data_IF_172823248612
#
_entry.id   IF_172823248612
#
_cell.length_a   1.000
_cell.length_b   1.000
_cell.length_c   1.000
_cell.angle_alpha   90.00
_cell.angle_beta   90.00
_cell.angle_gamma   90.00
#
_symmetry.space_group_name_H-M   'P 1'
#
loop_
_entity.id
_entity.type
_entity.pdbx_description
1 polymer ?
#
# COMPACT_ATOMS: atom_id res chain seq x y z
N UNK A 1 37.25 -11.33 -25.61
CA UNK A 1 36.68 -10.44 -24.91
C UNK A 1 36.29 -9.28 -25.96
N UNK A 2 35.63 -9.32 -26.90
CA UNK A 2 35.24 -8.37 -28.25
C UNK A 2 33.67 -8.19 -27.80
N UNK A 3 32.90 -8.74 -27.09
CA UNK A 3 31.35 -8.42 -26.34
C UNK A 3 31.97 -6.91 -26.26
N UNK A 4 31.41 -5.66 -27.12
CA UNK A 4 31.43 -4.08 -26.40
C UNK A 4 29.90 -4.36 -25.37
N UNK A 5 30.46 -4.64 -24.52
CA UNK A 5 29.54 -4.22 -23.61
C UNK A 5 29.04 -3.06 -23.06
N UNK A 6 27.67 -3.41 -23.24
CA UNK A 6 26.88 -2.13 -23.20
C UNK A 6 27.27 -0.99 -22.16
N UNK A 7 26.79 0.09 -21.92
CA UNK A 7 27.27 1.21 -20.96
C UNK A 7 25.93 1.31 -19.88
N UNK A 8 26.53 1.74 -18.86
CA UNK A 8 25.81 1.17 -17.24
C UNK A 8 25.22 2.36 -16.99
N UNK A 9 24.41 2.72 -16.12
CA UNK A 9 23.76 3.92 -15.82
C UNK A 9 24.19 3.94 -14.53
N UNK A 10 25.63 4.86 -14.01
CA UNK A 10 25.65 5.65 -12.93
C UNK A 10 24.87 5.70 -11.78
N UNK A 11 24.11 6.14 -12.10
CA UNK A 11 23.17 5.48 -10.22
C UNK A 11 22.13 4.51 -9.92
N UNK A 12 22.09 3.43 -11.04
CA UNK A 12 20.77 2.70 -10.89
C UNK A 12 21.99 1.32 -11.48
N UNK A 13 22.75 0.63 -11.90
CA UNK A 13 23.66 0.10 -12.78
C UNK A 13 22.68 -0.13 -13.95
N UNK A 14 21.90 -0.21 -14.36
CA UNK A 14 20.90 -1.00 -15.02
C UNK A 14 21.81 -0.35 -16.54
N UNK A 15 21.89 -1.37 -17.40
CA UNK A 15 22.02 -0.93 -19.08
C UNK A 15 21.34 0.10 -19.42
N UNK A 16 22.36 1.46 -20.33
CA UNK A 16 21.85 1.69 -21.08
C UNK A 16 21.58 1.82 -22.28
N UNK A 17 20.78 2.89 -22.84
CA UNK A 17 20.53 2.66 -24.43
C UNK A 17 22.05 2.98 -25.30
N UNK A 18 22.01 2.87 -26.78
CA UNK A 18 23.38 3.27 -27.38
C UNK A 18 23.19 5.00 -27.23
N UNK A 19 24.33 5.71 -27.06
CA UNK A 19 24.22 7.54 -27.02
C UNK A 19 24.19 7.39 -29.13
N UNK A 20 23.68 8.47 -29.50
CA UNK A 20 23.56 9.00 -31.27
C UNK A 20 25.10 9.74 -31.32
N UNK A 21 25.98 9.63 -32.31
CA UNK A 21 26.73 10.65 -32.52
C UNK A 21 26.64 12.20 -32.02
N UNK A 22 27.04 12.65 -31.46
CA UNK A 22 27.32 13.77 -31.00
C UNK A 22 26.45 14.36 -29.66
N UNK A 23 25.89 13.44 -28.90
CA UNK A 23 24.98 13.58 -28.01
C UNK A 23 26.18 13.39 -26.42
N UNK A 24 25.88 14.39 -25.66
CA UNK A 24 26.80 14.52 -24.53
C UNK A 24 26.13 14.04 -23.24
N UNK A 25 24.79 13.52 -23.06
CA UNK A 25 23.87 12.85 -22.20
C UNK A 25 23.26 11.78 -22.54
N UNK A 26 23.06 10.67 -21.80
CA UNK A 26 21.97 9.80 -22.34
C UNK A 26 21.16 9.54 -21.15
N UNK A 27 19.57 9.62 -20.90
CA UNK A 27 18.88 9.23 -20.36
C UNK A 27 18.39 8.03 -19.92
N UNK A 28 18.74 7.34 -18.58
CA UNK A 28 18.43 5.70 -18.13
C UNK A 28 16.80 5.66 -18.46
N UNK A 29 16.65 4.61 -19.47
CA UNK A 29 14.87 4.21 -18.92
C UNK A 29 14.50 3.62 -18.12
N UNK A 30 15.43 3.19 -16.96
CA UNK A 30 14.99 2.37 -16.12
C UNK A 30 14.89 3.24 -14.57
N UNK A 31 15.59 4.22 -14.46
CA UNK A 31 15.54 5.05 -13.13
C UNK A 31 15.14 6.51 -13.49
N UNK A 32 15.20 6.64 -14.94
CA UNK A 32 15.10 8.51 -15.80
C UNK A 32 16.19 9.23 -15.43
N UNK A 33 17.40 8.83 -15.04
CA UNK A 33 18.44 9.74 -14.51
C UNK A 33 19.15 9.94 -15.80
N UNK A 34 19.09 11.53 -15.83
CA UNK A 34 20.36 11.86 -17.10
C UNK A 34 21.48 11.52 -16.96
N UNK A 35 22.31 10.86 -17.61
CA UNK A 35 23.90 10.69 -17.40
C UNK A 35 24.15 11.01 -18.80
N UNK A 36 25.78 12.08 -17.83
CA UNK A 36 26.82 11.93 -18.62
C UNK A 36 27.90 11.02 -19.59
N UNK A 37 27.86 10.81 -20.73
CA UNK A 37 27.99 9.93 -21.13
C UNK A 37 29.57 9.11 -21.06
N UNK A 38 30.49 10.35 -20.64
CA UNK A 38 32.01 10.28 -20.31
C UNK A 38 31.81 9.38 -19.14
N UNK A 39 30.44 10.28 -17.69
CA UNK A 39 31.05 9.65 -16.34
C UNK A 39 30.57 8.29 -16.65
N UNK A 40 29.50 7.87 -17.52
CA UNK A 40 29.31 6.67 -17.91
C UNK A 40 30.11 5.54 -18.57
N UNK A 41 30.83 6.23 -19.51
CA UNK A 41 32.27 5.46 -20.12
C UNK A 41 32.82 5.27 -18.61
N UNK A 42 33.54 5.84 -17.68
CA UNK A 42 34.05 5.84 -16.98
C UNK A 42 34.13 4.87 -15.50
N UNK A 43 33.07 4.96 -15.29
CA UNK A 43 31.79 4.06 -14.78
C UNK A 43 31.96 2.61 -15.06
N UNK A 44 31.59 2.48 -16.53
CA UNK A 44 31.51 1.13 -16.89
C UNK A 44 33.15 0.53 -17.10
N UNK A 45 33.88 1.50 -17.71
CA UNK A 45 35.44 1.15 -17.76
C UNK A 45 36.16 0.43 -16.35
N UNK A 46 35.49 1.15 -14.82
CA UNK A 46 36.04 0.38 -13.61
C UNK A 46 35.26 -0.94 -13.49
N UNK A 47 33.87 -0.67 -13.69
CA UNK A 47 33.31 -2.04 -13.41
C UNK A 47 33.75 -3.20 -13.83
N UNK A 48 34.14 -2.91 -15.79
CA UNK A 48 34.92 -4.03 -16.07
C UNK A 48 36.24 -4.59 -15.73
N UNK A 49 37.01 -3.80 -15.11
CA UNK A 49 38.32 -3.86 -14.86
C UNK A 49 37.84 -5.10 -13.10
N UNK A 50 37.19 -4.35 -12.17
CA UNK A 50 36.73 -5.26 -11.52
C UNK A 50 36.40 -6.60 -11.62
N UNK A 51 35.21 -7.07 -12.88
CA UNK A 51 35.23 -8.10 -13.21
C UNK A 51 36.23 -8.78 -13.49
N UNK A 52 37.33 -8.14 -14.35
CA UNK A 52 38.22 -8.89 -15.26
C UNK A 52 39.42 -9.39 -14.19
N UNK A 53 39.17 -8.62 -12.70
CA UNK A 53 40.11 -8.80 -11.54
C UNK A 53 39.62 -10.14 -10.96
N UNK A 54 38.21 -10.16 -10.64
CA UNK A 54 37.59 -10.99 -9.91
C UNK A 54 38.09 -12.14 -10.88
N UNK A 55 37.60 -12.64 -12.20
CA UNK A 55 36.88 -13.73 -13.17
C UNK A 55 39.07 -13.94 -12.99
N UNK A 56 39.86 -13.30 -12.70
CA UNK A 56 41.36 -13.57 -12.99
C UNK A 56 41.50 -14.15 -11.06
N UNK A 57 40.68 -14.00 -10.26
CA UNK A 57 40.90 -14.61 -9.05
C UNK A 57 40.37 -15.72 -9.15
N UNK A 58 39.35 -16.12 -10.36
CA UNK A 58 38.67 -17.73 -10.16
C UNK A 58 39.35 -18.79 -10.58
N UNK A 59 39.87 -18.79 -11.82
CA UNK A 59 40.96 -18.96 -12.67
C UNK A 59 42.35 -19.09 -12.47
N UNK A 60 43.76 -20.33 -12.03
CA UNK A 60 44.43 -20.35 -11.51
C UNK A 60 45.52 -19.83 -13.21
N UNK A 61 46.57 -19.17 -12.62
CA UNK A 61 47.33 -18.59 -13.77
C UNK A 61 48.00 -19.20 -14.42
N UNK A 62 48.04 -20.27 -14.16
CA UNK A 62 49.25 -21.38 -15.44
C UNK A 62 47.88 -21.79 -16.08
N UNK A 63 46.58 -21.64 -16.02
CA UNK A 63 45.73 -22.15 -17.10
C UNK A 63 45.25 -21.01 -18.63
N UNK A 64 45.82 -20.04 -18.15
CA UNK A 64 45.52 -18.56 -18.95
C UNK A 64 46.17 -18.75 -20.28
N UNK A 65 47.34 -19.16 -20.47
CA UNK A 65 47.99 -19.64 -21.45
C UNK A 65 47.56 -20.14 -22.47
N UNK A 66 46.67 -20.69 -22.81
CA UNK A 66 45.69 -21.41 -24.55
C UNK A 66 44.74 -20.67 -24.45
N UNK A 67 44.84 -20.04 -25.27
CA UNK A 67 43.72 -19.13 -26.60
C UNK A 67 42.58 -20.47 -27.21
N UNK A 68 42.98 -21.54 -26.49
CA UNK A 68 41.90 -22.82 -27.40
C UNK A 68 42.12 -24.12 -26.33
N UNK A 69 41.84 -23.52 -25.28
CA UNK A 69 40.92 -24.09 -24.15
C UNK A 69 39.64 -25.29 -25.02
N UNK A 70 39.82 -26.30 -24.89
CA UNK A 70 38.96 -27.10 -25.29
C UNK A 70 37.67 -27.33 -24.70
N UNK A 71 36.49 -27.55 -24.99
CA UNK A 71 35.15 -27.74 -24.21
C UNK A 71 35.73 -27.97 -23.08
N UNK A 72 36.33 -29.55 -22.95
CA UNK A 72 36.60 -30.23 -22.21
C UNK A 72 37.28 -29.78 -20.69
N UNK A 73 38.38 -29.01 -20.98
CA UNK A 73 39.47 -27.96 -20.29
C UNK A 73 38.24 -26.97 -19.84
N UNK A 74 37.33 -25.91 -20.30
CA UNK A 74 36.48 -25.63 -20.00
C UNK A 74 35.56 -26.11 -18.87
N UNK A 75 35.31 -27.06 -19.00
CA UNK A 75 34.08 -27.59 -18.01
C UNK A 75 35.18 -28.02 -17.01
N UNK A 76 36.06 -28.75 -17.24
CA UNK A 76 36.73 -29.15 -15.94
C UNK A 76 37.54 -27.78 -15.06
N UNK A 77 37.52 -26.58 -16.01
CA UNK A 77 37.72 -25.44 -14.96
C UNK A 77 36.85 -24.90 -14.40
N UNK A 78 35.33 -25.08 -15.14
CA UNK A 78 34.49 -24.23 -14.58
C UNK A 78 33.99 -25.33 -13.43
N UNK A 79 33.96 -26.58 -13.43
CA UNK A 79 33.40 -27.42 -12.10
C UNK A 79 34.56 -27.17 -11.19
N UNK A 80 35.72 -27.31 -11.07
CA UNK A 80 36.67 -26.83 -10.30
C UNK A 80 37.12 -26.03 -9.72
N UNK A 81 37.00 -24.71 -10.14
CA UNK A 81 36.81 -23.25 -9.75
C UNK A 81 35.85 -22.38 -10.30
N UNK A 82 34.94 -22.47 -10.66
CA UNK A 82 33.99 -21.22 -11.13
C UNK A 82 32.45 -21.87 -10.18
N UNK A 83 32.17 -23.27 -10.29
CA UNK A 83 31.07 -23.91 -9.80
C UNK A 83 31.14 -23.95 -8.32
N UNK A 84 31.73 -23.98 -7.37
CA UNK A 84 32.14 -24.29 -6.46
C UNK A 84 32.00 -22.64 -5.62
N UNK A 85 31.96 -22.03 -5.90
CA UNK A 85 31.98 -19.96 -5.87
C UNK A 85 30.36 -19.69 -6.42
N UNK A 86 30.12 -20.27 -7.52
CA UNK A 86 28.83 -19.72 -8.32
C UNK A 86 27.39 -20.22 -7.39
N UNK A 87 28.00 -21.47 -6.88
CA UNK A 87 26.70 -22.45 -5.82
C UNK A 87 25.97 -21.59 -4.68
N UNK A 88 27.13 -21.14 -3.73
CA UNK A 88 26.77 -20.02 -2.84
C UNK A 88 25.76 -18.82 -3.31
N UNK A 89 26.50 -17.95 -4.00
CA UNK A 89 25.92 -16.78 -4.87
C UNK A 89 24.64 -17.10 -5.42
N UNK A 90 24.12 -18.18 -6.16
CA UNK A 90 22.78 -18.58 -6.05
C UNK A 90 21.80 -18.64 -5.44
N UNK A 91 22.33 -19.49 -4.51
CA UNK A 91 21.70 -19.12 -3.00
C UNK A 91 21.32 -18.33 -2.56
N UNK A 92 22.07 -17.62 -2.55
CA UNK A 92 22.08 -15.96 -2.20
C UNK A 92 20.91 -14.89 -2.61
N UNK A 93 21.09 -14.87 -4.30
CA UNK A 93 20.46 -14.79 -5.35
C UNK A 93 18.70 -14.77 -5.04
N UNK A 94 18.61 -16.54 -4.59
CA UNK A 94 17.22 -17.18 -4.36
C UNK A 94 16.85 -16.74 -3.22
N UNK A 95 17.51 -16.19 -2.52
CA UNK A 95 17.03 -15.70 -1.05
C UNK A 95 16.82 -14.47 -0.88
N UNK A 96 17.56 -13.48 -1.68
CA UNK A 96 17.38 -12.36 -2.10
C UNK A 96 15.48 -11.88 -3.14
N UNK A 97 15.59 -13.24 -3.73
CA UNK A 97 14.74 -12.80 -4.77
C UNK A 97 13.49 -13.00 -3.94
N UNK A 98 13.31 -14.53 -3.32
CA UNK A 98 12.32 -14.62 -2.49
C UNK A 98 11.68 -13.77 -1.70
N UNK A 99 12.76 -13.11 -0.96
CA UNK A 99 12.46 -12.08 0.26
C UNK A 99 11.39 -10.59 -0.90
N UNK A 100 12.16 -10.58 -1.60
CA UNK A 100 11.33 -9.09 -2.33
C UNK A 100 10.23 -9.78 -2.92
N UNK A 101 10.12 -10.71 -3.34
CA UNK A 101 8.86 -11.21 -3.72
C UNK A 101 7.73 -11.05 -2.57
N UNK A 102 7.86 -11.92 -1.99
CA UNK A 102 7.60 -11.77 -0.64
C UNK A 102 6.37 -10.79 0.00
N UNK A 103 7.14 -9.84 -0.47
CA UNK A 103 6.86 -8.64 -0.14
C UNK A 103 5.20 -7.88 -1.00
N UNK A 104 4.85 -7.27 -0.91
CA UNK A 104 4.27 -6.38 -1.83
C UNK A 104 4.52 -5.47 -2.70
N UNK A 105 4.56 -5.70 -3.97
CA UNK A 105 5.29 -5.07 -5.26
C UNK A 105 4.50 -3.53 -5.92
N UNK A 106 2.92 -3.47 -5.00
CA UNK A 106 2.69 -2.13 -5.59
C UNK A 106 2.57 -1.20 -4.29
N UNK A 107 3.30 0.02 -4.38
CA UNK A 107 3.35 1.07 -4.06
C UNK A 107 2.95 2.36 -4.23
N UNK A 108 2.12 3.25 -3.45
CA UNK A 108 2.01 4.57 -3.95
C UNK A 108 3.13 5.10 -3.25
N UNK A 109 3.83 6.09 -3.84
CA UNK A 109 4.76 7.49 -3.15
C UNK A 109 5.55 6.86 -1.96
N UNK A 110 5.74 5.23 -1.81
CA UNK A 110 6.37 4.85 0.22
C UNK A 110 5.67 4.52 0.26
N UNK A 111 4.36 5.08 0.27
CA UNK A 111 3.61 5.47 1.29
C UNK A 111 2.52 3.92 1.90
N UNK A 112 2.81 2.64 1.22
CA UNK A 112 2.13 1.57 1.30
C UNK A 112 3.27 0.45 1.97
N UNK A 113 4.25 0.67 1.72
CA UNK A 113 5.08 -0.26 1.88
C UNK A 113 6.14 -0.40 3.56
N UNK A 114 6.05 -1.77 3.93
CA UNK A 114 6.54 -1.61 5.37
C UNK A 114 7.89 -1.59 5.46
N UNK A 115 8.72 -1.87 4.03
CA UNK A 115 10.13 -1.99 4.13
C UNK A 115 10.78 -1.59 2.65
N UNK A 116 11.95 -0.61 2.82
CA UNK A 116 12.92 -0.20 1.82
C UNK A 116 13.16 -1.02 1.21
N UNK A 117 13.13 -0.66 -0.38
CA UNK A 117 13.57 -1.06 -1.27
C UNK A 117 15.42 -1.50 -0.90
N UNK A 118 15.93 -2.63 -1.43
CA UNK A 118 17.13 -2.81 -1.38
C UNK A 118 17.54 -1.88 -2.63
N UNK A 119 19.46 -1.63 -2.48
CA UNK A 119 19.75 -1.10 -3.56
C UNK A 119 20.20 -1.55 -4.88
N UNK A 120 19.39 -0.92 -6.16
CA UNK A 120 19.33 -1.78 -7.26
C UNK A 120 20.36 -2.15 -7.83
N UNK A 121 21.45 -0.66 -7.68
CA UNK A 121 22.73 -0.87 -8.37
C UNK A 121 24.02 -2.02 -7.88
N UNK A 122 23.43 -2.35 -6.73
CA UNK A 122 24.55 -3.67 -6.16
C UNK A 122 23.88 -4.87 -7.14
N UNK A 123 22.60 -5.28 -7.05
CA UNK A 123 21.88 -5.95 -7.82
C UNK A 123 22.40 -6.35 -9.68
N UNK A 124 21.98 -5.00 -9.82
CA UNK A 124 22.49 -4.80 -11.26
C UNK A 124 24.25 -5.52 -11.74
N UNK A 125 25.22 -4.80 -10.91
CA UNK A 125 26.66 -5.04 -11.31
C UNK A 125 26.84 -6.38 -10.70
N UNK A 126 26.14 -6.64 -9.68
CA UNK A 126 26.08 -8.61 -9.58
C UNK A 126 25.67 -9.32 -10.79
N UNK A 127 24.52 -9.24 -11.15
CA UNK A 127 24.07 -9.34 -12.40
C UNK A 127 25.14 -9.76 -13.72
N UNK A 128 25.49 -8.38 -14.01
CA UNK A 128 26.68 -8.18 -14.56
C UNK A 128 28.11 -9.21 -14.52
N UNK A 129 28.55 -9.03 -13.15
CA UNK A 129 29.88 -9.69 -12.91
C UNK A 129 29.73 -11.27 -13.53
N UNK A 130 28.46 -12.06 -12.88
CA UNK A 130 27.72 -13.41 -12.86
C UNK A 130 27.91 -13.39 -14.51
N UNK A 131 27.46 -12.56 -15.34
CA UNK A 131 26.98 -13.04 -17.15
C UNK A 131 28.39 -13.12 -17.62
N UNK A 132 29.50 -12.13 -16.89
CA UNK A 132 30.75 -12.08 -17.95
C UNK A 132 31.91 -13.92 -17.38
N UNK A 133 31.23 -14.54 -17.05
CA UNK A 133 31.14 -16.07 -16.41
C UNK A 133 30.55 -16.84 -17.94
N UNK A 134 30.01 -16.46 -18.71
CA UNK A 134 29.30 -16.89 -19.63
C UNK A 134 30.51 -17.80 -20.65
N UNK A 135 31.43 -16.61 -21.30
CA UNK A 135 32.74 -17.35 -21.90
C UNK A 135 33.42 -18.39 -21.33
N UNK A 136 33.60 -18.93 -20.00
CA UNK A 136 33.77 -19.74 -19.14
C UNK A 136 33.28 -20.92 -19.04
N UNK A 137 31.82 -21.14 -19.84
CA UNK A 137 30.73 -22.16 -19.23
C UNK A 137 31.43 -23.94 -20.77
N UNK A 138 31.63 -24.40 -20.29
CA UNK A 138 31.96 -25.41 -21.21
C UNK A 138 30.97 -26.17 -21.46
N UNK A 139 29.86 -26.40 -21.04
CA UNK A 139 28.73 -27.05 -21.32
C UNK A 139 27.62 -26.06 -21.51
N UNK A 140 26.37 -26.73 -21.85
CA UNK A 140 24.60 -26.45 -21.92
C UNK A 140 24.30 -26.06 -20.28
N UNK A 141 25.00 -27.02 -19.45
CA UNK A 141 24.73 -27.03 -17.72
C UNK A 141 25.37 -26.08 -17.14
N UNK A 142 26.56 -25.86 -17.24
CA UNK A 142 27.62 -25.14 -17.02
C UNK A 142 26.93 -23.36 -17.10
N UNK A 143 26.47 -23.27 -18.46
CA UNK A 143 25.67 -21.90 -19.20
C UNK A 143 24.67 -21.60 -18.41
N UNK A 144 23.57 -22.43 -18.50
CA UNK A 144 22.48 -22.72 -17.53
C UNK A 144 22.43 -22.03 -16.04
N UNK A 145 23.30 -22.76 -15.47
CA UNK A 145 23.68 -22.32 -13.99
C UNK A 145 24.41 -20.70 -14.11
N UNK A 146 24.98 -20.55 -15.05
CA UNK A 146 25.57 -19.06 -14.84
C UNK A 146 24.12 -18.07 -15.28
N UNK A 147 23.43 -17.94 -16.61
CA UNK A 147 22.71 -17.56 -16.83
C UNK A 147 21.18 -17.72 -15.71
N UNK A 148 21.05 -18.58 -14.46
CA UNK A 148 20.30 -18.29 -13.48
C UNK A 148 20.74 -18.08 -12.09
N UNK A 149 21.61 -17.89 -12.50
CA UNK A 149 22.43 -16.66 -11.17
C UNK A 149 22.23 -15.57 -11.40
N UNK A 150 22.91 -15.20 -12.61
CA UNK A 150 22.98 -13.95 -13.24
C UNK A 150 21.28 -13.04 -13.02
N UNK A 151 20.65 -14.16 -13.67
CA UNK A 151 19.06 -13.80 -13.83
C UNK A 151 18.43 -13.46 -12.84
N UNK A 152 18.64 -14.19 -11.63
CA UNK A 152 17.99 -13.58 -10.20
C UNK A 152 18.45 -12.52 -9.91
N UNK A 153 19.25 -11.87 -9.84
CA UNK A 153 20.41 -11.19 -9.77
C UNK A 153 19.40 -9.59 -10.41
N UNK A 154 19.49 -9.97 -11.85
CA UNK A 154 18.77 -8.99 -12.45
C UNK A 154 17.74 -8.99 -12.66
N UNK A 155 16.70 -9.73 -11.82
CA UNK A 155 15.18 -9.76 -11.85
C UNK A 155 14.84 -8.73 -10.02
N UNK A 156 16.43 -9.61 -9.24
CA UNK A 156 16.05 -8.55 -7.67
C UNK A 156 16.21 -7.03 -7.95
N UNK A 157 16.87 -6.91 -9.02
CA UNK A 157 17.62 -5.39 -9.35
C UNK A 157 16.34 -4.73 -10.02
N UNK A 158 15.84 -5.33 -11.00
CA UNK A 158 14.91 -4.34 -11.53
C UNK A 158 13.35 -4.14 -10.78
N UNK A 159 13.12 -5.27 -10.04
CA UNK A 159 11.91 -5.14 -8.36
C UNK A 159 12.43 -4.09 -8.12
N UNK A 160 13.52 -3.82 -7.03
CA UNK A 160 14.12 -3.14 -6.20
C UNK A 160 14.29 -1.54 -7.04
N UNK A 161 14.80 -1.58 -8.11
CA UNK A 161 14.44 -0.53 -9.16
C UNK A 161 13.00 0.22 -8.97
N UNK A 162 11.97 -1.05 -9.28
CA UNK A 162 10.85 -0.46 -9.91
C UNK A 162 10.29 0.47 -8.49
N UNK A 163 10.42 -0.46 -7.64
CA UNK A 163 9.66 0.05 -6.07
C UNK A 163 10.88 1.41 -5.93
N UNK A 164 11.78 1.81 -6.34
CA UNK A 164 12.67 3.11 -6.22
C UNK A 164 11.56 4.17 -6.81
N UNK A 165 11.72 4.04 -7.88
CA UNK A 165 10.61 4.52 -8.77
C UNK A 165 9.19 4.88 -8.53
N UNK A 166 8.84 3.96 -7.86
CA UNK A 166 7.34 3.89 -7.33
C UNK A 166 7.86 5.00 -6.17
N UNK A 167 8.63 5.07 -5.46
CA UNK A 167 8.80 6.13 -4.70
C UNK A 167 8.63 7.40 -4.86
N UNK A 168 9.51 8.05 -5.93
CA UNK A 168 9.00 8.41 -6.38
C UNK A 168 8.75 9.20 -7.68
N UNK A 169 7.41 7.98 -7.52
CA UNK A 169 6.75 8.52 -8.50
C UNK A 169 6.88 8.81 -10.07
N UNK A 170 7.66 7.76 -10.26
CA UNK A 170 8.10 7.50 -11.60
C UNK A 170 7.95 6.25 -12.36
N UNK A 171 5.76 6.39 -11.90
CA UNK A 171 5.27 4.93 -12.51
C UNK A 171 5.51 4.64 -13.94
N UNK A 172 5.98 5.06 -14.68
CA UNK A 172 6.10 4.23 -16.48
C UNK A 172 7.61 3.72 -16.36
N UNK A 173 8.76 4.18 -15.54
CA UNK A 173 9.73 3.40 -15.24
C UNK A 173 9.86 2.51 -14.50
N UNK A 174 8.92 2.61 -13.47
CA UNK A 174 8.77 1.14 -12.53
C UNK A 174 7.64 0.09 -13.29
N UNK A 175 7.24 0.16 -14.03
CA UNK A 175 5.87 -0.50 -15.07
C UNK A 175 7.08 -1.25 -15.83
N UNK A 176 8.56 -0.54 -16.83
CA UNK A 176 9.03 -0.97 -17.46
C UNK A 176 9.90 -1.84 -16.76
N UNK A 177 10.96 -1.43 -15.45
CA UNK A 177 11.28 -2.16 -14.66
C UNK A 177 11.02 -3.84 -14.31
N UNK A 178 9.15 -4.01 -14.33
CA UNK A 178 8.58 -4.80 -13.39
C UNK A 178 8.17 -5.86 -15.28
N UNK A 179 8.33 -5.45 -16.23
CA UNK A 179 8.43 -5.76 -17.50
C UNK A 179 9.62 -6.73 -17.60
N UNK A 180 10.74 -5.62 -17.44
CA UNK A 180 11.88 -6.49 -17.53
C UNK A 180 12.10 -7.67 -16.80
N UNK A 181 11.67 -7.60 -15.41
CA UNK A 181 12.17 -8.32 -14.40
C UNK A 181 11.14 -9.71 -14.82
N UNK A 182 9.97 -9.36 -15.25
CA UNK A 182 9.03 -10.42 -15.70
C UNK A 182 9.61 -11.58 -16.60
N UNK A 183 10.27 -11.16 -18.02
CA UNK A 183 11.29 -11.45 -19.11
C UNK A 183 12.14 -12.38 -18.59
N UNK A 184 12.80 -11.87 -17.31
CA UNK A 184 14.43 -12.48 -16.97
C UNK A 184 13.62 -13.28 -16.31
N UNK A 185 12.57 -13.30 -15.31
CA UNK A 185 12.00 -14.53 -14.74
C UNK A 185 11.11 -15.51 -15.67
N UNK A 186 10.53 -15.98 -16.43
CA UNK A 186 10.41 -16.57 -17.69
C UNK A 186 11.83 -17.67 -18.17
N UNK A 187 12.79 -16.61 -18.40
CA UNK A 187 13.69 -16.96 -18.69
C UNK A 187 15.07 -17.78 -18.29
N UNK A 188 14.71 -17.80 -16.80
CA UNK A 188 15.04 -18.42 -15.30
C UNK A 188 14.04 -19.63 -14.86
N UNK A 189 12.81 -20.11 -15.82
CA UNK A 189 11.94 -20.82 -14.97
C UNK A 189 11.38 -20.66 -14.62
N UNK A 190 10.79 -19.24 -13.60
CA UNK A 190 9.61 -18.64 -13.32
C UNK A 190 8.40 -18.25 -13.30
N UNK A 191 7.65 -18.99 -14.59
CA UNK A 191 6.70 -18.19 -15.30
C UNK A 191 5.11 -17.76 -14.59
N UNK A 192 5.14 -18.75 -13.21
CA UNK A 192 4.23 -18.09 -12.45
C UNK A 192 4.25 -16.61 -11.48
N UNK A 193 5.50 -16.42 -11.29
CA UNK A 193 6.09 -15.40 -10.69
C UNK A 193 6.44 -14.20 -12.12
N UNK A 194 6.63 -14.57 -13.10
CA UNK A 194 6.95 -13.54 -14.20
C UNK A 194 5.32 -13.31 -14.53
N UNK A 195 4.04 -13.96 -14.90
CA UNK A 195 2.51 -13.40 -14.46
C UNK A 195 2.33 -12.33 -13.67
N UNK A 196 2.83 -12.68 -12.57
CA UNK A 196 2.41 -11.89 -11.22
C UNK A 196 3.07 -10.71 -11.21
N UNK A 197 4.70 -10.30 -11.75
CA UNK A 197 5.17 -9.14 -11.89
C UNK A 197 4.94 -8.51 -13.24
N UNK A 198 4.32 -9.38 -14.15
CA UNK A 198 3.73 -8.80 -15.07
C UNK A 198 2.61 -7.72 -14.55
N UNK A 199 1.41 -8.90 -13.88
CA UNK A 199 0.29 -7.90 -13.37
C UNK A 199 0.27 -7.04 -12.90
N UNK A 200 1.48 -6.84 -11.73
CA UNK A 200 1.87 -5.60 -11.14
C UNK A 200 2.49 -4.34 -12.29
N UNK A 201 2.79 -4.42 -13.17
CA UNK A 201 3.44 -3.85 -14.20
C UNK A 201 2.08 -3.00 -14.42
N UNK A 202 0.95 -3.67 -14.92
CA UNK A 202 -0.11 -3.00 -15.21
C UNK A 202 -0.58 -1.68 -14.21
N UNK A 203 -0.44 -2.02 -13.33
CA UNK A 203 -0.97 -1.07 -11.85
C UNK A 203 -0.07 0.38 -12.03
N UNK A 204 1.34 0.11 -12.34
CA UNK A 204 2.37 1.38 -12.21
C UNK A 204 1.71 1.90 -13.58
N UNK A 205 1.30 0.91 -15.08
CA UNK A 205 0.67 1.73 -15.97
C UNK A 205 -0.23 2.12 -15.84
N UNK A 206 -0.94 1.96 -15.01
CA UNK A 206 -2.47 2.98 -14.52
C UNK A 206 -2.60 4.34 -13.69
N UNK A 207 -1.19 3.91 -12.56
CA UNK A 207 -1.13 5.14 -12.52
C UNK A 207 -0.29 5.95 -12.98
N UNK A 208 0.64 5.80 -13.87
CA UNK A 208 1.01 6.61 -15.13
C UNK A 208 -0.21 7.22 -15.79
N UNK A 209 -0.88 6.76 -16.09
CA UNK A 209 -2.04 7.28 -17.10
C UNK A 209 -2.63 8.13 -16.04
N UNK A 210 -3.25 7.90 -14.62
CA UNK A 210 -3.65 8.69 -13.53
C UNK A 210 -3.08 10.35 -13.73
N UNK A 211 -1.29 10.22 -13.91
CA UNK A 211 -0.54 11.14 -13.75
C UNK A 211 -0.41 12.25 -15.23
N UNK A 212 -0.68 11.25 -16.01
CA UNK A 212 -0.36 11.92 -17.59
C UNK A 212 -1.88 12.97 -18.00
N UNK A 213 -2.95 12.58 -16.91
CA UNK A 213 -4.52 12.36 -17.24
C UNK A 213 -5.42 12.05 -18.29
N UNK A 214 -4.58 10.71 -18.28
CA UNK A 214 -5.86 9.81 -18.75
C UNK A 214 -6.21 8.81 -18.06
N UNK A 215 -7.49 9.29 -17.98
CA UNK A 215 -7.57 7.95 -16.46
C UNK A 215 -9.04 7.24 -17.51
N UNK A 216 -9.31 7.35 -18.63
CA UNK A 216 -9.63 5.79 -19.35
C UNK A 216 -8.87 5.27 -19.49
N UNK A 217 -7.82 5.55 -20.18
CA UNK A 217 -6.36 4.40 -20.43
C UNK A 217 -6.40 3.71 -19.38
N UNK A 218 -6.20 4.40 -18.11
CA UNK A 218 -6.22 3.86 -16.84
C UNK A 218 -7.12 2.53 -16.17
N UNK A 219 -8.46 2.95 -16.19
CA UNK A 219 -9.16 2.04 -15.89
C UNK A 219 -9.43 1.12 -16.83
N UNK A 220 -9.24 0.88 -18.13
CA UNK A 220 -9.17 -0.89 -19.06
C UNK A 220 -7.82 -1.22 -18.40
N UNK A 221 -6.73 -0.35 -18.06
CA UNK A 221 -5.87 -1.25 -17.46
C UNK A 221 -5.68 -2.49 -16.18
N UNK A 222 -7.20 -1.34 -15.37
CA UNK A 222 -7.05 -2.01 -13.81
C UNK A 222 -8.39 -3.05 -14.16
N UNK A 223 -9.14 -2.92 -15.17
CA UNK A 223 -10.11 -3.68 -15.39
C UNK A 223 -9.71 -5.44 -15.77
N UNK A 224 -8.31 -5.27 -16.15
CA UNK A 224 -7.91 -6.40 -16.67
C UNK A 224 -7.02 -7.52 -15.26
N UNK A 225 -7.50 -6.73 -14.39
CA UNK A 225 -6.35 -7.36 -13.07
C UNK A 225 -7.43 -7.78 -12.22
N UNK A 226 -8.51 -8.82 -12.40
CA UNK A 226 -9.03 -9.83 -11.70
C UNK A 226 -8.55 -10.83 -10.67
N UNK A 227 -7.58 -11.23 -10.79
CA UNK A 227 -6.88 -12.14 -9.75
C UNK A 227 -5.21 -11.62 -9.44
N UNK A 228 -4.97 -10.91 -8.33
CA UNK A 228 -3.69 -10.45 -7.63
C UNK A 228 -2.83 -11.42 -6.63
N UNK A 229 -1.94 -11.68 -6.54
CA UNK A 229 -1.24 -12.44 -5.21
C UNK A 229 -1.59 -11.27 -4.08
N UNK A 230 -2.60 -11.87 -2.91
CA UNK A 230 -2.20 -11.56 -1.66
C UNK A 230 -1.48 -10.75 -1.30
N UNK A 231 -0.45 -10.98 -1.51
CA UNK A 231 0.71 -9.26 -1.09
C UNK A 231 -0.03 -8.57 -1.44
N UNK A 232 -0.02 -8.07 -3.10
CA UNK A 232 -0.26 -6.59 -3.86
C UNK A 232 -1.86 -6.44 -3.98
N UNK A 233 -2.89 -7.39 -3.13
CA UNK A 233 -3.95 -7.16 -2.94
C UNK A 233 -4.13 -5.46 -2.25
N UNK A 234 -3.93 -5.42 -1.19
CA UNK A 234 -3.90 -3.82 -0.68
C UNK A 234 -3.70 -2.80 -1.60
N UNK A 235 -2.61 -2.82 -1.97
CA UNK A 235 -1.89 -1.57 -3.40
C UNK A 235 -2.99 -1.57 -4.58
N UNK A 236 -3.30 -3.01 -5.13
CA UNK A 236 -3.99 -2.86 -6.52
C UNK A 236 -5.65 -2.40 -6.17
N UNK A 237 -6.00 -2.96 -4.93
CA UNK A 237 -7.54 -2.31 -4.00
C UNK A 237 -7.01 -1.08 -4.34
N UNK A 238 -6.08 -0.14 -3.47
CA UNK A 238 -5.89 1.27 -3.18
C UNK A 238 -5.88 2.25 -4.79
N UNK A 239 -4.99 1.34 -5.79
CA UNK A 239 -5.26 1.99 -6.90
C UNK A 239 -6.53 1.97 -7.64
N UNK A 240 -7.42 0.76 -7.66
CA UNK A 240 -8.64 0.82 -8.19
C UNK A 240 -9.00 1.90 -7.63
N UNK A 241 -9.20 2.23 -6.41
CA UNK A 241 -10.09 3.36 -5.85
C UNK A 241 -9.57 4.38 -6.41
N UNK A 242 -8.64 4.79 -6.64
CA UNK A 242 -7.54 5.99 -7.22
C UNK A 242 -8.27 6.39 -8.49
N UNK A 243 -7.89 5.40 -9.17
CA UNK A 243 -8.60 5.24 -11.17
C UNK A 243 -10.19 5.66 -10.87
N UNK A 244 -10.81 4.50 -10.42
CA UNK A 244 -12.47 5.09 -10.40
C UNK A 244 -12.96 6.57 -9.71
N UNK A 245 -12.24 6.93 -8.75
CA UNK A 245 -12.06 8.15 -8.53
C UNK A 245 -11.61 9.50 -9.41
N UNK A 246 -10.52 9.17 -10.03
CA UNK A 246 -10.23 9.82 -11.49
C UNK A 246 -10.86 10.02 -12.39
N UNK A 247 -11.69 8.93 -12.84
CA UNK A 247 -12.66 8.89 -13.74
C UNK A 247 -14.05 9.50 -13.89
N UNK A 248 -13.86 9.68 -12.61
CA UNK A 248 -15.67 10.29 -11.95
C UNK A 248 -14.86 11.68 -11.95
N UNK A 249 -13.83 11.90 -11.54
CA UNK A 249 -13.23 13.26 -11.39
C UNK A 249 -13.80 14.40 -13.08
N UNK A 250 -12.92 13.33 -13.55
CA UNK A 250 -12.70 13.54 -15.50
C UNK A 250 -14.04 13.76 -16.15
N UNK A 251 -14.75 13.03 -15.81
CA UNK A 251 -16.26 13.33 -16.31
C UNK A 251 -17.05 14.44 -15.85
N UNK A 252 -16.91 14.85 -14.38
CA UNK A 252 -17.70 15.87 -14.09
C UNK A 252 -16.28 17.09 -14.17
N UNK A 253 -15.62 17.12 -15.33
CA UNK A 253 -15.05 18.45 -15.69
C UNK A 253 -13.89 18.73 -14.84
N UNK A 254 -13.70 18.00 -13.74
CA UNK A 254 -12.23 18.29 -13.04
C UNK A 254 -10.75 17.83 -12.89
N UNK A 255 -9.65 18.44 -12.66
CA UNK A 255 -8.67 17.42 -13.34
C UNK A 255 -8.60 15.71 -12.09
N UNK A 256 -8.26 14.92 -13.15
CA UNK A 256 -8.27 13.86 -12.90
C UNK A 256 -6.90 13.25 -12.21
N UNK A 257 -5.99 14.06 -11.79
CA UNK A 257 -4.99 14.30 -11.03
C UNK A 257 -5.35 14.29 -9.65
N UNK A 258 -6.09 15.18 -9.02
CA UNK A 258 -6.40 15.45 -7.79
C UNK A 258 -6.65 14.34 -7.04
N UNK A 259 -7.42 13.55 -7.00
CA UNK A 259 -7.71 12.13 -6.66
C UNK A 259 -6.11 11.34 -6.00
N UNK A 260 -5.60 11.28 -6.90
CA UNK A 260 -4.15 10.95 -6.64
C UNK A 260 -3.66 11.65 -4.70
N UNK A 261 -3.36 12.84 -5.71
CA UNK A 261 -2.96 13.71 -4.35
C UNK A 261 -4.02 13.91 -2.68
N UNK A 262 -5.03 13.75 -3.38
CA UNK A 262 -5.85 13.69 -1.90
C UNK A 262 -5.65 12.38 -1.15
N UNK A 263 -5.62 11.20 -1.88
CA UNK A 263 -5.50 9.84 -2.05
C UNK A 263 -3.64 9.61 -0.75
N UNK A 264 -3.01 10.47 -1.33
CA UNK A 264 -1.81 10.58 -0.57
C UNK A 264 -1.64 11.53 0.81
N UNK A 265 -2.69 12.65 0.50
CA UNK A 265 -2.44 13.07 1.69
C UNK A 265 -3.20 12.75 2.86
N UNK A 266 -4.44 11.49 2.67
CA UNK A 266 -5.02 11.26 3.46
C UNK A 266 -4.29 10.13 3.89
N UNK A 267 -3.42 9.01 3.20
CA UNK A 267 -2.66 7.93 3.53
C UNK A 267 -1.88 8.46 4.42
N UNK A 268 -0.78 10.21 4.26
CA UNK A 268 -0.30 10.76 5.36
C UNK A 268 -0.43 11.01 6.80
N UNK A 269 -1.74 11.36 6.43
CA UNK A 269 -3.10 11.85 7.74
C UNK A 269 -3.19 10.64 8.30
N UNK A 270 -3.41 9.62 8.14
CA UNK A 270 -3.88 8.07 8.96
C UNK A 270 -2.46 7.71 9.40
N UNK A 271 -1.70 7.94 9.04
CA UNK A 271 -0.41 7.17 9.28
C UNK A 271 -0.30 7.98 10.56
N UNK A 272 -0.16 9.32 10.50
CA UNK A 272 -0.08 10.37 11.39
C UNK A 272 -0.54 10.08 12.63
N UNK A 273 -1.81 9.69 12.78
CA UNK A 273 -2.66 9.72 13.53
C UNK A 273 -2.72 8.17 14.12
N UNK A 274 -2.72 7.28 13.76
CA UNK A 274 -2.68 5.77 13.77
C UNK A 274 -1.46 5.43 14.55
N UNK A 275 -0.34 6.14 14.21
CA UNK A 275 1.04 5.49 14.09
C UNK A 275 1.02 3.92 13.68
N UNK A 276 0.43 3.52 13.01
CA UNK A 276 0.60 2.05 12.48
C UNK A 276 0.94 2.41 11.23
N UNK A 277 0.87 0.97 10.60
CA UNK A 277 1.49 0.86 9.05
C UNK A 277 0.05 0.48 8.37
N UNK A 278 -0.48 1.31 7.07
CA UNK A 278 -1.49 0.90 6.50
C UNK A 278 -1.62 -0.91 6.20
N UNK A 279 -3.22 -1.44 6.41
CA UNK A 279 -3.35 -2.87 6.55
C UNK A 279 -4.63 -2.90 5.42
N UNK A 280 -4.85 -4.27 4.85
CA UNK A 280 -5.61 -4.11 4.02
C UNK A 280 -7.36 -3.31 4.31
N UNK A 281 -7.82 -3.09 5.29
CA UNK A 281 -8.43 -2.26 6.23
C UNK A 281 -8.84 -0.99 5.97
N UNK A 282 -7.90 -0.67 5.16
CA UNK A 282 -7.24 1.12 5.09
C UNK A 282 -8.12 1.24 3.81
N UNK A 283 -8.46 0.00 2.78
CA UNK A 283 -9.07 0.20 1.48
C UNK A 283 -10.50 1.01 1.97
N UNK A 284 -11.16 0.02 2.61
CA UNK A 284 -12.58 0.99 3.12
C UNK A 284 -12.75 2.15 3.19
N UNK A 285 -11.29 2.71 4.07
CA UNK A 285 -11.46 4.13 4.92
C UNK A 285 -11.36 4.78 3.38
N UNK A 286 -10.41 4.55 2.16
CA UNK A 286 -10.26 5.38 1.09
C UNK A 286 -11.16 5.14 0.31
N UNK A 287 -12.46 4.57 0.54
CA UNK A 287 -12.89 4.06 -0.53
C UNK A 287 -14.38 5.02 -0.20
N UNK A 288 -14.76 5.00 1.36
CA UNK A 288 -15.49 5.91 2.00
C UNK A 288 -15.13 7.46 1.69
N UNK A 289 -13.73 7.72 2.30
CA UNK A 289 -12.90 9.10 1.42
C UNK A 289 -13.40 9.60 0.31
N UNK A 290 -13.34 9.03 -0.68
CA UNK A 290 -13.45 9.07 -1.95
C UNK A 290 -15.36 9.38 -2.24
N UNK A 291 -15.79 8.61 -1.58
CA UNK A 291 -17.22 8.77 -1.80
C UNK A 291 -17.84 10.41 -0.92
N UNK A 292 -17.76 10.88 0.00
CA UNK A 292 -17.47 12.09 0.59
C UNK A 292 -17.66 13.18 -0.98
N UNK A 293 -15.50 12.96 -1.24
CA UNK A 293 -15.97 13.92 -2.54
C UNK A 293 -16.94 13.90 -3.64
N UNK A 294 -17.30 12.57 -3.86
CA UNK A 294 -18.11 12.04 -4.83
C UNK A 294 -19.45 12.87 -4.84
N UNK A 295 -19.82 12.95 -3.45
CA UNK A 295 -21.41 13.69 -2.88
C UNK A 295 -20.86 15.12 -2.89
N UNK A 296 -19.70 15.91 -2.70
CA UNK A 296 -19.40 16.96 -2.74
C UNK A 296 -19.58 17.58 -4.33
N UNK A 297 -19.48 16.73 -5.40
CA UNK A 297 -19.26 16.59 -6.86
C UNK A 297 -20.78 16.51 -7.30
N UNK A 298 -21.56 16.26 -6.41
CA UNK A 298 -23.03 15.66 -6.83
C UNK A 298 -22.88 13.94 -7.68
N UNK A 299 -21.79 13.78 -7.78
CA UNK A 299 -21.44 12.17 -8.44
C UNK A 299 -21.88 10.99 -7.73
N UNK A 300 -22.35 11.16 -6.63
CA UNK A 300 -22.79 10.26 -5.62
C UNK A 300 -23.63 10.75 -4.04
N UNK A 301 -24.20 9.64 -3.65
CA UNK A 301 -24.47 10.16 -2.21
C UNK A 301 -23.68 9.58 -1.08
N UNK A 302 -23.61 10.36 -0.20
CA UNK A 302 -23.75 9.90 1.84
C UNK A 302 -25.00 9.94 2.29
N UNK A 303 -24.94 9.33 3.23
CA UNK A 303 -26.26 8.75 4.77
C UNK A 303 -25.70 10.16 5.16
N UNK A 304 -26.38 10.89 5.60
CA UNK A 304 -26.40 11.97 6.61
C UNK A 304 -27.20 12.83 7.06
N UNK A 305 -27.38 13.23 8.70
CA UNK A 305 -28.63 14.26 9.00
C UNK A 305 -27.96 15.87 8.52
N UNK A 306 -29.15 16.55 8.53
CA UNK A 306 -28.95 17.97 8.52
C UNK A 306 -29.20 18.63 9.12
N UNK A 307 -28.48 19.43 9.55
CA UNK A 307 -28.72 20.43 11.10
C UNK A 307 -27.72 21.59 11.17
N UNK A 308 -27.89 22.02 11.87
CA UNK A 308 -26.78 23.21 12.88
C UNK A 308 -25.57 22.46 13.21
N UNK A 309 -23.90 22.63 12.59
CA UNK A 309 -22.95 22.41 12.99
C UNK A 309 -21.71 22.80 12.28
N UNK A 310 -20.63 22.81 13.02
CA UNK A 310 -19.68 23.12 12.12
C UNK A 310 -18.86 22.06 11.52
N UNK A 311 -19.52 20.55 11.48
CA UNK A 311 -18.96 19.70 10.66
C UNK A 311 -19.56 18.70 10.53
N UNK A 312 -19.93 17.81 9.49
CA UNK A 312 -20.05 16.32 9.60
C UNK A 312 -19.47 15.33 10.02
N UNK A 313 -19.31 14.62 11.23
CA UNK A 313 -18.70 13.88 11.91
C UNK A 313 -19.26 12.33 11.57
N UNK A 314 -18.16 11.15 11.25
CA UNK A 314 -18.49 9.95 10.85
C UNK A 314 -19.16 8.85 11.99
N UNK A 315 -20.08 8.33 11.84
CA UNK A 315 -20.48 7.18 12.63
C UNK A 315 -20.97 5.90 12.17
N UNK A 316 -20.83 4.60 12.82
CA UNK A 316 -21.09 3.37 11.79
C UNK A 316 -23.24 3.49 13.20
N UNK A 317 -23.63 3.52 12.07
CA UNK A 317 -25.53 3.27 12.96
C UNK A 317 -25.60 1.52 13.33
N UNK A 318 -25.64 1.25 14.33
CA UNK A 318 -24.93 -0.12 15.03
C UNK A 318 -26.31 -0.66 16.29
N UNK A 319 -26.84 -1.79 15.51
CA UNK A 319 -27.45 -2.54 16.30
C UNK A 319 -26.60 -3.53 17.61
N UNK A 320 -26.73 -3.44 19.02
CA UNK A 320 -26.52 -4.02 19.85
C UNK A 320 -27.28 -4.74 20.59
N UNK A 321 -27.01 -5.52 20.96
CA UNK A 321 -27.89 -7.03 21.73
C UNK A 321 -26.91 -6.70 22.86
N UNK A 322 -27.70 -6.73 24.50
CA UNK A 322 -26.90 -7.42 25.46
C UNK A 322 -27.89 -7.87 26.51
N UNK A 323 -27.40 -9.06 27.42
CA UNK A 323 -27.77 -9.57 28.28
C UNK A 323 -28.06 -8.83 29.41
N UNK A 324 -29.34 -8.22 30.35
CA UNK A 324 -29.22 -7.72 31.25
C UNK A 324 -29.10 -8.36 32.36
N UNK A 325 -28.82 -8.73 33.71
CA UNK A 325 -28.85 -9.56 34.46
C UNK A 325 -29.76 -8.94 35.62
N UNK A 326 -30.55 -9.89 36.17
CA UNK A 326 -31.57 -9.17 37.13
C UNK A 326 -31.20 -10.32 38.65
N UNK A 327 -31.77 -9.82 39.51
CA UNK A 327 -32.01 -11.11 40.37
C UNK A 327 -30.36 -11.03 41.22
N UNK A 328 -30.79 -12.40 42.88
CA UNK A 328 -29.72 -12.39 43.17
C UNK A 328 -28.66 -13.77 43.47
N UNK A 329 -27.91 -14.37 43.94
CA UNK A 329 -27.05 -15.25 43.63
C UNK A 329 -28.20 -16.77 43.69
N UNK A 330 -29.35 -16.93 43.56
CA UNK A 330 -30.06 -17.75 43.45
C UNK A 330 -31.41 -17.90 42.61
N UNK A 331 -31.10 -16.64 41.78
CA UNK A 331 -32.66 -16.50 40.76
C UNK A 331 -32.21 -15.10 39.99
N UNK A 332 -30.57 -15.27 39.12
CA UNK A 332 -30.80 -14.84 37.95
C UNK A 332 -31.34 -14.89 37.17
N UNK A 333 -32.17 -14.34 36.45
CA UNK A 333 -32.57 -13.92 35.15
C UNK A 333 -32.10 -12.78 34.51
N UNK A 334 -31.62 -13.74 33.13
CA UNK A 334 -31.21 -12.46 31.82
C UNK A 334 -32.30 -12.40 31.12
N UNK A 335 -32.81 -11.05 30.73
CA UNK A 335 -33.55 -10.46 29.80
C UNK A 335 -32.36 -9.81 28.49
N UNK A 336 -32.61 -10.27 27.52
CA UNK A 336 -31.58 -9.43 26.16
C UNK A 336 -32.67 -7.96 25.85
N UNK A 337 -31.29 -7.18 25.86
CA UNK A 337 -31.97 -5.60 25.63
C UNK A 337 -31.42 -5.80 24.25
N UNK A 338 -32.12 -5.00 23.12
CA UNK A 338 -31.80 -4.95 22.28
C UNK A 338 -32.09 -2.86 21.63
N UNK A 339 -30.87 -2.71 21.34
CA UNK A 339 -30.95 -1.47 21.24
C UNK A 339 -29.60 -0.54 19.88
N UNK A 340 -30.15 0.17 19.12
CA UNK A 340 -29.62 0.94 18.25
C UNK A 340 -28.69 2.00 19.04
N UNK A 341 -27.33 2.27 17.74
CA UNK A 341 -26.45 3.20 18.68
C UNK A 341 -25.55 3.63 17.83
N UNK A 342 -24.72 4.65 17.95
CA UNK A 342 -23.69 5.32 17.11
C UNK A 342 -22.38 4.95 18.04
N UNK A 343 -21.72 4.26 16.91
CA UNK A 343 -20.06 4.51 16.73
C UNK A 343 -19.31 5.10 16.01
N UNK A 344 -18.51 6.13 16.89
CA UNK A 344 -17.64 7.13 16.35
C UNK A 344 -16.62 6.17 15.44
N UNK A 345 -16.78 6.42 14.13
CA UNK A 345 -16.05 6.40 12.86
C UNK A 345 -14.45 6.90 13.02
N UNK A 346 -14.52 8.20 13.75
CA UNK A 346 -13.44 8.99 13.70
C UNK A 346 -12.68 8.60 14.94
N UNK A 347 -11.55 7.75 15.59
CA UNK A 347 -11.01 6.86 16.23
C UNK A 347 -10.13 7.03 15.24
N UNK A 348 -8.12 7.21 15.23
CA UNK A 348 -7.96 7.32 16.33
C UNK A 348 -7.98 9.35 16.64
N UNK A 349 -8.20 9.92 15.60
CA UNK A 349 -8.50 11.60 16.11
C UNK A 349 -9.12 11.67 16.75
N UNK A 350 -10.31 11.47 18.13
CA UNK A 350 -11.24 11.32 18.72
C UNK A 350 -11.65 10.07 19.50
N UNK A 351 -12.16 10.24 20.92
CA UNK A 351 -11.98 9.29 21.55
C UNK A 351 -13.37 10.01 22.83
N UNK A 352 -14.33 9.10 23.66
CA UNK A 352 -14.31 7.53 23.73
C UNK A 352 -14.28 6.87 22.04
N UNK A 353 -13.98 5.65 21.72
CA UNK A 353 -14.49 4.73 20.65
C UNK A 353 -15.92 4.29 21.03
N UNK A 354 -16.24 4.62 21.95
CA UNK A 354 -17.75 4.18 22.39
C UNK A 354 -18.44 4.75 23.58
N UNK A 355 -19.67 5.75 22.87
CA UNK A 355 -19.97 6.92 23.51
C UNK A 355 -21.23 6.97 24.29
N UNK A 356 -21.99 5.68 24.30
CA UNK A 356 -23.39 4.81 24.70
C UNK A 356 -23.04 4.66 25.94
N UNK A 357 -21.98 3.82 26.08
CA UNK A 357 -21.32 2.96 27.54
C UNK A 357 -20.83 5.02 28.31
N UNK A 358 -20.26 5.69 28.10
CA UNK A 358 -19.51 6.81 28.81
C UNK A 358 -20.70 7.79 29.36
N UNK A 359 -22.15 7.85 28.60
CA UNK A 359 -23.26 8.53 28.62
C UNK A 359 -23.74 7.64 29.83
N UNK A 360 -24.19 6.62 29.82
CA UNK A 360 -24.88 5.40 30.47
C UNK A 360 -23.83 5.52 31.92
N UNK A 361 -22.46 5.41 32.24
CA UNK A 361 -21.46 5.64 33.26
C UNK A 361 -22.01 6.55 34.24
N UNK A 362 -22.43 7.68 33.19
CA UNK A 362 -22.61 9.22 33.71
C UNK A 362 -24.20 9.44 34.41
N UNK A 363 -24.93 8.62 33.82
CA UNK A 363 -26.60 8.24 34.44
C UNK A 363 -26.56 7.90 35.81
N UNK A 364 -27.17 8.57 37.10
CA UNK A 364 -27.60 8.53 38.17
C UNK A 364 -28.41 7.71 38.29
N UNK A 365 -28.75 6.56 39.39
CA UNK A 365 -29.49 6.25 39.77
C UNK A 365 -31.07 5.03 38.67
N UNK A 366 -30.27 5.33 37.61
CA UNK A 366 -31.07 4.63 36.62
C UNK A 366 -30.75 3.24 36.17
N UNK A 367 -31.45 1.89 36.01
CA UNK A 367 -31.26 0.96 35.35
C UNK A 367 -30.98 1.01 33.80
N UNK A 368 -30.09 -0.31 33.43
CA UNK A 368 -29.96 -0.24 32.21
C UNK A 368 -30.85 0.12 31.03
N UNK A 369 -31.75 -0.32 31.22
CA UNK A 369 -32.92 -0.21 30.16
C UNK A 369 -33.12 1.31 29.89
N UNK A 370 -33.50 1.66 31.09
CA UNK A 370 -33.96 3.37 31.10
C UNK A 370 -32.73 4.12 30.81
N UNK A 371 -31.44 4.11 31.26
CA UNK A 371 -30.21 4.33 30.77
C UNK A 371 -30.08 4.71 29.12
N UNK A 372 -30.56 3.05 28.44
CA UNK A 372 -30.80 3.07 26.96
C UNK A 372 -31.49 3.83 26.34
N UNK A 373 -32.64 3.55 26.73
CA UNK A 373 -34.38 4.82 26.28
C UNK A 373 -33.42 6.18 26.97
N UNK A 374 -33.06 6.17 27.40
CA UNK A 374 -32.63 7.53 27.67
C UNK A 374 -31.84 7.94 26.63
N UNK A 375 -30.75 7.82 26.36
CA UNK A 375 -29.65 7.87 25.15
C UNK A 375 -30.29 7.89 23.70
N UNK A 376 -31.28 6.50 23.39
CA UNK A 376 -31.87 6.68 22.13
C UNK A 376 -32.96 7.79 21.70
N UNK A 377 -33.77 8.42 23.03
CA UNK A 377 -34.78 9.75 22.72
C UNK A 377 -33.45 10.61 22.71
N UNK A 378 -32.38 11.03 23.48
CA UNK A 378 -31.62 11.70 23.59
C UNK A 378 -30.91 12.29 22.04
N UNK A 379 -30.76 11.37 21.48
CA UNK A 379 -29.51 11.14 20.09
C UNK A 379 -30.24 10.30 19.14
N UNK A 380 -29.87 8.77 19.57
CA UNK A 380 -30.38 7.92 18.16
C UNK A 380 -31.53 8.30 17.55
N UNK A 381 -32.41 8.36 18.11
CA UNK A 381 -33.83 8.68 17.74
C UNK A 381 -33.88 9.97 16.88
N UNK A 382 -33.28 11.01 17.05
CA UNK A 382 -33.32 12.41 16.62
C UNK A 382 -32.82 12.41 15.14
N UNK A 383 -31.50 11.52 15.75
CA UNK A 383 -30.58 11.53 14.51
C UNK A 383 -31.00 10.17 13.19
N UNK A 384 -31.94 9.21 13.29
CA UNK A 384 -32.68 8.30 12.67
C UNK A 384 -33.58 8.94 11.87
N UNK A 385 -34.71 10.11 12.62
CA UNK A 385 -35.37 10.75 11.76
C UNK A 385 -34.85 11.70 11.06
N UNK A 386 -33.85 12.33 10.95
CA UNK A 386 -32.86 13.10 10.80
C UNK A 386 -32.17 12.81 9.22
N UNK A 387 -32.21 11.35 9.16
CA UNK A 387 -31.07 10.71 8.40
C UNK A 387 -31.59 10.93 6.86
N UNK A 388 -30.87 11.07 6.08
CA UNK A 388 -31.57 11.21 4.04
C UNK A 388 -29.99 10.86 4.20
N UNK A 389 -30.39 10.41 2.42
CA UNK A 389 -29.40 9.92 1.32
C UNK A 389 -29.54 11.39 0.19
N UNK A 390 -28.24 11.91 0.07
CA UNK A 390 -28.40 13.20 -0.79
C UNK A 390 -26.75 13.68 -0.74
N UNK A 391 -26.72 14.72 -2.05
CA UNK A 391 -25.46 15.18 -2.25
C UNK A 391 -25.02 16.54 -0.72
N UNK A 392 -23.83 16.56 -1.11
CA UNK A 392 -23.18 17.36 -0.20
C UNK A 392 -22.79 18.86 -0.37
N UNK A 393 -22.94 20.00 0.07
CA UNK A 393 -22.23 21.04 -0.31
C UNK A 393 -21.05 21.17 -0.65
N UNK A 394 -20.46 21.55 -1.45
CA UNK A 394 -18.67 22.06 -1.73
C UNK A 394 -18.40 22.31 -0.36
N UNK A 395 -19.09 23.90 0.19
CA UNK A 395 -18.35 24.13 1.22
C UNK A 395 -19.08 23.43 3.28
N UNK A 396 -19.15 22.36 2.91
CA UNK A 396 -19.51 21.92 4.43
C UNK A 396 -18.38 21.12 4.88
N UNK A 397 -18.13 21.43 5.99
CA UNK A 397 -16.55 20.17 6.50
C UNK A 397 -17.40 18.86 6.89
N UNK A 398 -16.70 18.11 6.36
CA UNK A 398 -16.93 16.50 7.04
C UNK A 398 -15.55 16.17 7.12
N UNK A 399 -15.81 15.58 8.52
CA UNK A 399 -14.97 14.68 8.78
C UNK A 399 -14.55 13.29 7.95
N UNK A 400 -13.81 12.61 7.69
CA UNK A 400 -13.40 11.27 7.10
C UNK A 400 -13.42 10.52 8.02
N UNK A 401 -14.13 8.83 7.94
CA UNK A 401 -13.67 7.83 8.50
C UNK A 401 -12.59 7.57 8.66
N UNK A 402 -11.64 7.19 9.99
CA UNK A 402 -10.60 6.90 10.45
C UNK A 402 -10.75 5.50 11.08
N UNK A 403 -11.73 4.85 11.38
CA UNK A 403 -12.13 4.02 11.88
C UNK A 403 -12.26 2.72 10.92
N UNK A 404 -11.68 1.93 10.58
CA UNK A 404 -12.68 0.28 9.60
C UNK A 404 -13.64 -0.03 10.26
N UNK A 405 -14.67 -0.53 9.97
CA UNK A 405 -15.91 -1.42 10.25
C UNK A 405 -15.65 -2.51 11.14
N UNK A 406 -14.45 -2.94 11.00
CA UNK A 406 -14.22 -4.44 11.55
C UNK A 406 -13.26 -3.96 13.03
N UNK A 407 -12.52 -2.92 12.99
CA UNK A 407 -12.05 -2.30 14.19
C UNK A 407 -13.22 -1.37 15.25
N UNK A 408 -13.84 -0.83 14.61
CA UNK A 408 -15.32 -0.40 15.01
C UNK A 408 -16.12 -1.20 16.26
N UNK A 409 -16.19 -2.39 15.46
CA UNK A 409 -17.00 -3.82 16.04
C UNK A 409 -16.41 -3.92 17.57
N UNK A 410 -14.59 -3.95 16.81
CA UNK A 410 -13.63 -4.99 18.21
C UNK A 410 -13.55 -4.07 19.38
N UNK A 411 -13.66 -2.07 19.11
CA UNK A 411 -13.70 -1.44 20.26
C UNK A 411 -15.04 -1.51 20.67
N UNK A 412 -16.16 -1.78 20.45
CA UNK A 412 -17.34 -1.95 21.41
C UNK A 412 -17.39 -2.62 22.00
N UNK A 413 -17.22 -3.91 21.56
CA UNK A 413 -17.04 -5.07 22.37
C UNK A 413 -16.15 -5.19 23.23
N UNK A 414 -14.42 -4.97 22.51
CA UNK A 414 -13.93 -4.79 24.65
C UNK A 414 -14.46 -3.62 25.27
N UNK A 415 -14.83 -2.77 25.09
CA UNK A 415 -15.49 -1.39 25.97
C UNK A 415 -16.62 -2.02 26.44
N UNK A 416 -17.25 -2.46 26.01
CA UNK A 416 -18.56 -3.42 26.80
C UNK A 416 -18.49 -4.32 27.69
N UNK A 417 -17.19 -5.37 27.38
CA UNK A 417 -16.81 -6.55 28.22
C UNK A 417 -16.51 -5.81 29.22
N UNK A 418 -15.41 -4.57 29.88
CA UNK A 418 -14.94 -3.77 30.25
C UNK A 418 -15.58 -3.40 31.33
N UNK A 419 -16.95 -2.50 30.92
CA UNK A 419 -17.61 -1.81 31.72
C UNK A 419 -19.23 -2.38 31.75
N UNK A 420 -19.71 -3.50 31.32
CA UNK A 420 -20.87 -4.43 30.79
C UNK A 420 -21.23 -4.56 32.74
N UNK A 421 -20.14 -5.51 33.54
CA UNK A 421 -20.45 -5.78 34.32
C UNK A 421 -21.03 -4.77 35.64
N UNK A 422 -20.21 -3.23 35.20
CA UNK A 422 -21.29 -1.99 36.07
C UNK A 422 -22.58 -1.90 35.71
N UNK A 423 -22.77 -2.49 34.82
CA UNK A 423 -24.11 -2.06 34.36
C UNK A 423 -25.37 -3.92 34.49
N UNK A 424 -24.36 -4.39 34.92
CA UNK A 424 -25.11 -5.63 35.13
C UNK A 424 -24.75 -6.23 33.65
N UNK A 425 -24.67 -6.20 32.87
CA UNK A 425 -25.11 -6.68 31.31
C UNK A 425 -23.61 -7.72 31.20
N UNK A 426 -24.23 -9.01 30.84
CA UNK A 426 -23.59 -9.79 29.66
C UNK A 426 -23.58 -9.86 28.31
N UNK A 427 -22.96 -11.57 27.93
CA UNK A 427 -23.41 -11.44 26.65
C UNK A 427 -23.73 -10.23 25.09
N UNK A 428 -22.65 -9.50 25.33
CA UNK A 428 -22.39 -8.88 24.52
C UNK A 428 -22.44 -9.02 22.69
N UNK A 429 -23.20 -8.91 21.93
CA UNK A 429 -23.10 -8.72 20.51
C UNK A 429 -23.76 -7.75 19.65
N UNK A 430 -22.32 -7.52 19.07
CA UNK A 430 -23.00 -5.47 18.27
C UNK A 430 -22.30 -5.82 16.29
N UNK A 431 -23.83 -5.47 16.05
CA UNK A 431 -23.62 -5.48 14.53
C UNK A 431 -23.33 -4.05 13.76
N UNK A 432 -22.08 -3.53 13.68
CA UNK A 432 -22.13 -2.45 13.12
C UNK A 432 -22.60 -2.48 11.60
N UNK A 433 -23.27 -1.35 11.22
CA UNK A 433 -24.37 -0.74 10.31
C UNK A 433 -23.36 0.08 9.41
N UNK A 434 -24.37 0.87 8.88
CA UNK A 434 -24.08 1.50 7.64
C UNK A 434 -22.88 3.01 8.23
N UNK A 435 -22.26 3.64 7.51
CA UNK A 435 -21.70 4.73 7.82
C UNK A 435 -22.42 5.74 7.77
N UNK A 436 -23.05 7.07 8.76
CA UNK A 436 -23.82 7.52 9.06
C UNK A 436 -22.76 9.05 9.30
N UNK A 437 -23.26 10.57 8.46
CA UNK A 437 -23.06 11.91 8.97
C UNK A 437 -23.47 12.48 9.73
N UNK A 438 -22.96 12.74 11.25
CA UNK A 438 -23.94 13.64 11.75
C UNK A 438 -23.46 15.31 12.37
N UNK A 439 -24.30 16.29 12.25
CA UNK A 439 -24.22 17.45 12.66
C UNK A 439 -22.91 17.16 14.14
N UNK A 440 -21.80 18.04 14.23
CA UNK A 440 -21.40 18.01 14.97
C UNK A 440 -20.82 19.76 15.64
N UNK A 441 -20.78 20.23 16.54
CA UNK A 441 -20.21 21.40 16.85
C UNK A 441 -18.86 21.26 17.27
N UNK A 442 -17.30 21.90 16.98
CA UNK A 442 -16.16 21.88 17.00
C UNK A 442 -16.05 22.84 18.29
N UNK A 443 -15.33 22.72 19.35
CA UNK A 443 -15.07 23.21 20.58
C UNK A 443 -13.75 22.79 20.54
N UNK A 444 -13.00 23.52 20.99
CA UNK A 444 -11.04 23.67 20.93
C UNK A 444 -10.48 22.18 21.57
N UNK A 445 -11.48 21.50 22.44
CA UNK A 445 -11.01 19.88 22.64
C UNK A 445 -11.60 18.79 22.36
N UNK A 446 -12.99 18.96 21.75
CA UNK A 446 -13.74 18.36 21.88
C UNK A 446 -14.82 18.51 20.42
N UNK A 447 -15.71 17.42 19.84
CA UNK A 447 -16.93 17.81 19.51
C UNK A 447 -18.10 17.55 19.89
N UNK A 448 -19.13 18.53 19.80
CA UNK A 448 -20.26 18.19 20.92
C UNK A 448 -21.09 17.49 19.76
N UNK A 449 -21.95 16.78 19.88
CA UNK A 449 -22.64 15.70 18.67
C UNK A 449 -24.09 15.42 19.60
N UNK A 450 -25.26 15.29 18.95
CA UNK A 450 -26.69 15.38 19.73
C UNK A 450 -26.72 16.13 20.26
N UNK A 451 -26.32 17.79 20.38
CA UNK A 451 -27.09 18.79 20.86
C UNK A 451 -26.14 18.87 22.44
N UNK A 452 -24.56 18.08 22.36
CA UNK A 452 -23.91 17.80 23.27
C UNK A 452 -24.45 16.58 24.48
N UNK A 453 -25.30 16.00 24.01
CA UNK A 453 -25.31 14.49 24.91
C UNK A 453 -23.84 13.76 24.86
N UNK A 454 -23.08 13.57 23.83
CA UNK A 454 -21.88 13.19 23.01
C UNK A 454 -20.99 14.19 23.11
N UNK A 455 -20.04 13.88 23.64
CA UNK A 455 -18.46 14.81 23.45
C UNK A 455 -17.39 13.96 22.71
N UNK A 456 -16.72 14.26 22.02
CA UNK A 456 -15.76 13.27 21.35
C UNK A 456 -14.51 14.08 21.30
N UNK A 457 -13.89 13.84 22.21
CA UNK A 457 -12.46 14.62 22.68
C UNK A 457 -11.26 14.30 21.36
N UNK A 458 -10.52 15.50 21.25
CA UNK A 458 -9.71 16.04 20.24
C UNK A 458 -8.38 15.47 20.40
N UNK A 459 -7.64 14.24 19.94
CA UNK A 459 -6.59 13.57 20.29
C UNK A 459 -5.14 15.09 20.04
N UNK A 460 -5.51 15.56 18.97
CA UNK A 460 -4.67 16.25 17.73
C UNK A 460 -5.89 17.42 17.17
N UNK A 461 -5.36 18.36 18.08
CA UNK A 461 -6.30 19.80 17.20
C UNK A 461 -5.59 20.25 16.01
N UNK A 462 -3.84 19.68 16.14
CA UNK A 462 -3.60 20.22 14.35
C UNK A 462 -3.58 19.12 13.20
N UNK A 463 -4.21 18.19 13.80
CA UNK A 463 -4.52 16.96 12.80
C UNK A 463 -6.00 17.11 12.05
N UNK A 464 -6.87 17.28 12.89
CA UNK A 464 -8.22 17.74 13.02
C UNK A 464 -8.58 19.08 11.85
N UNK A 465 -7.88 19.77 11.16
CA UNK A 465 -7.54 20.78 10.28
C UNK A 465 -7.03 20.15 8.88
N UNK A 466 -6.14 19.12 9.20
CA UNK A 466 -5.30 18.67 7.80
C UNK A 466 -6.56 17.27 7.01
N UNK A 467 -7.19 16.86 8.10
CA UNK A 467 -8.00 15.08 7.78
C UNK A 467 -9.54 15.81 7.73
N UNK A 468 -9.91 17.71 7.88
CA UNK A 468 -11.30 17.72 7.26
C UNK A 468 -11.46 18.13 5.34
N UNK A 469 -12.09 17.48 5.06
CA UNK A 469 -12.75 17.65 3.89
C UNK A 469 -13.44 18.76 3.38
#
# INVERSE_FOLDING_TARGET
MAQTFKLRCSNCGAPLPQPKPGEEYVRCEYCGYWNKIVDTENYTSRLLEEVKQWISSLVPRQVVSSSTADMVARHHLFQAYIKPRLTPRLATAKAEFYRTISLGLVDVKGLLRRQEPGDPKRYFEESFKLSALSELAGSDEDLSLVNTAAGYFSAVAHLNNALVNAAGENYSEAARNLEEAAKVLDSIGEPRIAQRVKAVSGVYRALAEVKSRDPAASSTLIRGLDTVDPSDRLGVEVVKVIVDWSNTWFQHGRDPFEPYIKTVEFIKSYRGLSGKPIGEDFVELLSEYSRIHYAKLGAGKVRYMQGAGDALVPFYFSKVTVTAVSGGLLSKRGEAIDFNTLVPASTPLTNPPVVDVDFMSKAKGKDLREKVKAFNTSCVEPVVKGLRDDYLSSSLRVLPPLTPRSVAERYYYEYWKMWGPKFKATNIAVEVGDLVYVPGVLKESYIEVCGGVMRLFIRDTSMLNKVVV
#
